data_IF_568971596528
#
_entry.id   IF_568971596528
#
_cell.length_a   1.000
_cell.length_b   1.000
_cell.length_c   1.000
_cell.angle_alpha   90.00
_cell.angle_beta   90.00
_cell.angle_gamma   90.00
#
_symmetry.space_group_name_H-M   'P 1'
#
loop_
_entity.id
_entity.type
_entity.pdbx_description
1 polymer ?
#
# COMPACT_ATOMS: atom_id res chain seq x y z
N UNK A 1 32.67 -24.51 10.92
CA UNK A 1 31.26 -23.58 10.88
C UNK A 1 31.56 -22.37 9.49
N UNK A 2 32.08 -23.00 8.28
CA UNK A 2 31.76 -22.49 7.07
C UNK A 2 30.74 -21.06 6.60
N UNK A 3 31.44 -20.01 6.91
CA UNK A 3 31.31 -18.55 6.58
C UNK A 3 30.30 -18.72 5.60
N UNK A 4 29.38 -19.25 4.82
CA UNK A 4 28.41 -18.90 3.49
C UNK A 4 28.39 -17.36 3.44
N UNK A 5 28.81 -17.01 2.12
CA UNK A 5 29.20 -16.00 2.08
C UNK A 5 28.06 -15.09 1.96
N UNK A 6 27.66 -13.48 1.84
CA UNK A 6 26.66 -12.88 1.49
C UNK A 6 25.73 -12.70 0.19
N UNK A 7 27.06 -13.25 -0.34
CA UNK A 7 25.80 -13.44 -2.16
C UNK A 7 25.24 -15.27 -2.38
N UNK A 8 25.63 -15.68 -1.00
CA UNK A 8 24.53 -16.93 -1.01
C UNK A 8 23.25 -17.13 -0.71
N UNK A 9 22.95 -16.20 -0.06
CA UNK A 9 21.37 -15.60 0.55
C UNK A 9 20.50 -15.00 -0.11
N UNK A 10 21.02 -14.19 -1.11
CA UNK A 10 20.03 -13.26 -2.35
C UNK A 10 19.84 -14.34 -3.22
N UNK A 11 18.56 -14.19 -3.61
CA UNK A 11 18.36 -14.84 -5.07
C UNK A 11 18.04 -13.50 -5.73
N UNK A 12 18.76 -13.30 -7.30
CA UNK A 12 18.02 -12.87 -8.40
C UNK A 12 16.76 -12.89 -8.38
N UNK A 13 16.05 -11.90 -8.46
CA UNK A 13 14.45 -11.97 -8.87
C UNK A 13 14.52 -11.37 -10.02
N UNK A 14 14.19 -12.14 -11.79
CA UNK A 14 14.46 -11.27 -12.53
C UNK A 14 12.70 -10.62 -12.98
N UNK A 15 11.60 -11.47 -12.06
CA UNK A 15 10.35 -10.81 -12.09
C UNK A 15 10.03 -10.56 -10.78
N UNK A 16 8.70 -9.78 -10.94
CA UNK A 16 8.14 -9.39 -9.83
C UNK A 16 6.83 -10.18 -9.93
N UNK A 17 6.35 -10.69 -8.82
CA UNK A 17 5.06 -10.79 -8.66
C UNK A 17 3.89 -10.20 -8.09
N UNK A 18 2.87 -9.76 -8.28
CA UNK A 18 1.70 -9.01 -7.91
C UNK A 18 0.26 -9.53 -8.84
N UNK A 19 -0.66 -9.16 -7.65
CA UNK A 19 -2.15 -9.10 -8.33
C UNK A 19 -2.36 -7.39 -8.17
N UNK A 20 -3.18 -7.39 -9.18
CA UNK A 20 -4.12 -6.24 -9.18
C UNK A 20 -5.88 -6.66 -9.58
N UNK A 21 -6.40 -6.52 -8.71
CA UNK A 21 -8.02 -6.55 -8.90
C UNK A 21 -8.56 -8.29 -9.09
N UNK A 22 -7.54 -8.94 -8.27
CA UNK A 22 -7.46 -10.54 -8.69
C UNK A 22 -6.88 -10.96 -9.49
N UNK A 23 -6.47 -10.24 -10.29
CA UNK A 23 -5.61 -10.75 -11.34
C UNK A 23 -4.17 -10.74 -11.36
N UNK A 24 -3.52 -12.35 -11.13
CA UNK A 24 -2.40 -12.06 -11.68
C UNK A 24 -1.22 -11.10 -12.15
N UNK A 25 -0.10 -11.01 -11.98
CA UNK A 25 0.32 -9.89 -13.41
C UNK A 25 1.87 -10.28 -12.85
N UNK A 26 3.06 -10.71 -13.56
CA UNK A 26 4.48 -10.84 -13.77
C UNK A 26 4.86 -9.92 -14.36
N UNK A 27 5.87 -8.69 -13.64
CA UNK A 27 6.42 -7.52 -14.13
C UNK A 27 7.91 -8.53 -14.43
N UNK A 28 8.46 -8.09 -15.37
CA UNK A 28 10.01 -8.23 -15.73
C UNK A 28 10.53 -6.89 -15.30
N UNK A 29 11.49 -7.19 -14.47
CA UNK A 29 12.39 -6.15 -13.95
C UNK A 29 13.59 -5.23 -14.64
N UNK A 30 13.45 -6.15 -16.25
CA UNK A 30 14.57 -5.39 -17.01
C UNK A 30 13.57 -4.30 -18.10
N UNK A 31 11.65 -4.24 -18.07
CA UNK A 31 11.28 -3.61 -18.72
C UNK A 31 10.58 -2.48 -17.82
N UNK A 32 11.24 -2.40 -16.19
CA UNK A 32 11.06 -1.42 -15.45
C UNK A 32 12.02 -0.71 -14.90
N UNK A 33 11.89 0.82 -15.27
CA UNK A 33 12.89 1.28 -14.05
C UNK A 33 12.50 1.75 -12.74
N UNK A 34 13.68 1.78 -11.70
CA UNK A 34 13.24 1.93 -10.68
C UNK A 34 12.28 2.79 -9.98
N UNK A 35 12.68 3.96 -11.00
CA UNK A 35 11.58 5.57 -10.68
C UNK A 35 10.20 4.90 -11.35
N UNK A 36 9.86 3.86 -11.76
CA UNK A 36 8.67 3.73 -12.25
C UNK A 36 7.43 3.78 -11.44
N UNK A 37 6.75 4.10 -11.13
CA UNK A 37 6.11 4.48 -10.07
C UNK A 37 4.88 3.41 -10.29
N UNK A 38 4.29 2.41 -8.83
CA UNK A 38 3.01 1.86 -9.60
C UNK A 38 1.41 2.80 -9.86
N UNK A 39 1.78 3.99 -9.46
CA UNK A 39 0.55 4.97 -10.42
C UNK A 39 1.47 5.04 -11.88
N UNK A 40 2.54 4.87 -12.66
CA UNK A 40 2.60 5.15 -13.63
C UNK A 40 2.44 3.55 -14.29
N UNK A 41 2.71 2.73 -13.58
CA UNK A 41 2.88 1.31 -14.25
C UNK A 41 1.17 0.87 -14.34
N UNK A 42 0.14 1.26 -13.82
CA UNK A 42 -1.16 0.99 -13.74
C UNK A 42 -1.52 1.69 -14.91
N UNK A 43 -1.61 3.15 -15.00
CA UNK A 43 -1.91 3.66 -16.22
C UNK A 43 -1.75 3.83 -17.47
N UNK A 44 -0.20 3.61 -17.11
CA UNK A 44 0.88 3.52 -18.94
C UNK A 44 0.95 2.63 -19.43
N UNK A 45 1.31 1.39 -18.11
CA UNK A 45 1.46 -0.10 -19.15
C UNK A 45 0.02 -0.57 -18.65
N UNK A 46 -0.67 -1.03 -17.42
CA UNK A 46 -1.98 -2.19 -17.62
C UNK A 46 -3.20 -1.44 -18.12
N UNK A 47 -2.77 0.25 -18.69
CA UNK A 47 -4.03 0.93 -18.79
C UNK A 47 -4.92 1.01 -17.74
N UNK A 48 -5.28 0.69 -16.54
CA UNK A 48 -6.07 1.12 -16.12
C UNK A 48 -5.44 2.70 -14.75
N UNK A 49 -6.42 3.42 -15.60
CA UNK A 49 -6.69 5.07 -15.63
C UNK A 49 -7.54 5.86 -14.66
N UNK A 50 -8.28 4.85 -14.22
CA UNK A 50 -9.33 5.24 -12.69
C UNK A 50 -8.46 5.68 -11.63
N UNK A 51 -7.29 5.82 -11.19
CA UNK A 51 -6.38 5.71 -10.19
C UNK A 51 -6.07 6.76 -10.80
N UNK A 52 -5.61 8.26 -10.44
CA UNK A 52 -5.87 10.08 -11.00
C UNK A 52 -4.20 9.78 -11.10
N UNK A 53 -3.74 10.34 -11.52
CA UNK A 53 -2.15 11.43 -11.48
C UNK A 53 -2.11 12.78 -11.29
N UNK A 54 -1.94 13.42 -10.01
CA UNK A 54 -2.06 14.99 -9.73
C UNK A 54 -0.72 15.96 -9.18
N UNK A 55 -0.81 15.23 -7.87
CA UNK A 55 -0.24 16.09 -7.46
C UNK A 55 1.74 15.64 -6.72
N UNK A 56 1.59 14.01 -7.82
CA UNK A 56 2.84 13.31 -7.67
C UNK A 56 4.26 13.50 -6.41
N UNK A 57 3.56 13.69 -5.74
CA UNK A 57 4.06 13.34 -3.93
C UNK A 57 3.15 13.23 -2.88
N UNK A 58 2.73 12.64 -3.05
CA UNK A 58 1.08 12.19 -1.58
C UNK A 58 0.44 13.17 -0.71
N UNK A 59 0.45 14.58 -1.50
CA UNK A 59 -0.43 15.60 -0.89
C UNK A 59 -1.72 15.04 -0.95
N UNK A 60 -1.98 14.61 -2.27
CA UNK A 60 -3.65 15.32 -2.51
C UNK A 60 -4.51 13.80 -2.76
N UNK A 61 -4.30 12.72 -2.26
CA UNK A 61 -4.91 11.53 -2.31
C UNK A 61 -5.72 11.00 -3.78
N UNK A 62 -5.46 11.78 -4.86
CA UNK A 62 -6.15 11.33 -6.35
C UNK A 62 -5.49 9.86 -6.86
N UNK A 63 -4.51 9.39 -6.27
CA UNK A 63 -3.57 8.34 -6.60
C UNK A 63 -4.24 6.81 -5.59
N UNK A 64 -4.62 7.12 -4.69
CA UNK A 64 -4.75 6.23 -3.41
C UNK A 64 -4.92 4.65 -4.40
N UNK A 65 -4.30 4.02 -3.94
CA UNK A 65 -4.93 2.28 -3.83
C UNK A 65 -5.44 1.81 -2.58
N UNK A 66 -5.60 0.66 -2.74
CA UNK A 66 -5.66 -0.21 -1.60
C UNK A 66 -4.52 -1.11 -1.55
N UNK A 67 -4.26 -1.69 -0.39
CA UNK A 67 -3.14 -2.68 -0.36
C UNK A 67 -3.76 -3.63 0.30
N UNK A 68 -3.67 -4.87 0.35
CA UNK A 68 -4.14 -6.45 1.47
C UNK A 68 -2.66 -7.11 1.10
N UNK A 69 -2.12 -6.80 2.57
CA UNK A 69 -1.08 -8.06 2.82
C UNK A 69 -1.32 -8.97 4.21
N UNK A 70 -0.85 -9.82 4.00
CA UNK A 70 -1.11 -11.07 5.23
C UNK A 70 0.57 -11.03 5.95
N UNK A 71 0.06 -10.56 6.94
CA UNK A 71 1.27 -9.90 8.29
C UNK A 71 0.67 -11.26 9.12
N UNK A 72 2.12 -11.66 9.60
CA UNK A 72 1.71 -13.25 11.12
C UNK A 72 -0.01 -13.77 10.59
N UNK A 73 -0.04 -13.95 9.59
CA UNK A 73 -1.56 -14.84 9.69
C UNK A 73 -2.80 -14.08 9.75
N UNK A 74 -2.59 -12.66 9.65
CA UNK A 74 -3.48 -11.30 9.33
C UNK A 74 -3.75 -10.65 8.14
N UNK A 75 -4.79 -10.73 8.07
CA UNK A 75 -5.29 -9.88 6.68
C UNK A 75 -4.90 -8.19 6.97
N UNK A 76 -4.27 -7.62 6.52
CA UNK A 76 -4.24 -6.11 6.78
C UNK A 76 -4.14 -5.76 5.29
N UNK A 77 -5.44 -4.40 5.29
CA UNK A 77 -5.34 -4.02 4.01
C UNK A 77 -5.38 -2.14 4.47
N UNK A 78 -4.71 -1.50 4.05
CA UNK A 78 -4.43 -0.02 3.98
C UNK A 78 -3.93 0.57 2.83
N UNK A 79 -4.65 1.74 2.93
CA UNK A 79 -4.50 2.76 1.83
C UNK A 79 -2.79 3.86 1.13
N UNK A 80 -2.77 3.25 0.32
CA UNK A 80 -1.65 3.65 -0.31
C UNK A 80 -1.49 4.32 -1.55
N UNK A 81 -0.75 5.70 -1.40
CA UNK A 81 -0.41 6.59 -2.32
C UNK A 81 0.49 6.08 -3.77
N UNK A 82 0.20 5.53 -4.60
CA UNK A 82 0.45 4.78 -5.66
C UNK A 82 1.50 5.46 -6.26
N UNK A 83 1.21 7.13 -6.88
CA UNK A 83 2.74 7.86 -6.90
C UNK A 83 3.61 7.85 -6.57
N UNK A 84 4.24 7.63 -5.24
CA UNK A 84 5.20 7.17 -4.39
C UNK A 84 6.11 5.85 -4.22
N UNK A 85 5.19 4.39 -4.40
CA UNK A 85 5.59 3.38 -4.64
C UNK A 85 6.05 3.28 -5.91
N UNK A 86 7.30 2.13 -5.25
CA UNK A 86 7.98 1.87 -6.54
C UNK A 86 7.37 0.53 -6.97
N UNK A 87 6.98 0.25 -8.32
CA UNK A 87 6.69 -1.30 -8.84
C UNK A 87 7.10 -2.25 -8.35
N UNK A 88 8.49 -1.78 -8.28
CA UNK A 88 9.68 -3.25 -7.53
C UNK A 88 9.30 -3.56 -6.34
N UNK A 89 9.10 -2.43 -5.48
CA UNK A 89 8.71 -2.83 -3.71
C UNK A 89 6.95 -4.03 -3.92
N UNK A 90 6.55 -3.56 -5.11
CA UNK A 90 4.88 -4.42 -5.02
C UNK A 90 5.18 -5.75 -4.82
N UNK A 91 6.17 -6.47 -4.96
CA UNK A 91 6.61 -8.30 -5.48
C UNK A 91 5.52 -8.37 -3.68
N UNK A 92 4.72 -9.60 -4.28
CA UNK A 92 3.95 -10.40 -3.10
C UNK A 92 2.93 -9.35 -3.22
N UNK A 93 2.53 -8.24 -3.42
CA UNK A 93 0.82 -7.35 -2.89
C UNK A 93 0.08 -7.53 -3.87
N UNK A 94 -1.03 -7.76 -2.91
CA UNK A 94 -2.89 -7.57 -3.49
C UNK A 94 -3.10 -6.48 -3.89
N UNK A 95 -3.31 -5.86 -4.78
CA UNK A 95 -3.84 -4.00 -4.96
C UNK A 95 -4.96 -3.94 -5.60
N UNK A 96 -5.59 -3.63 -5.19
CA UNK A 96 -7.00 -2.99 -5.60
C UNK A 96 -7.07 -1.74 -5.90
N UNK A 97 -7.86 -1.42 -6.96
CA UNK A 97 -8.07 -0.66 -7.75
C UNK A 97 -9.83 0.09 -7.75
N UNK A 98 -9.98 1.05 -8.57
CA UNK A 98 -11.52 1.69 -8.58
C UNK A 98 -12.13 0.73 -9.24
N UNK A 99 -11.36 0.37 -10.11
CA UNK A 99 -11.91 -0.44 -11.75
C UNK A 99 -12.00 -1.76 -11.31
N UNK A 100 -11.13 -2.16 -10.00
CA UNK A 100 -11.32 -3.70 -9.60
C UNK A 100 -12.51 -3.66 -8.92
N UNK A 101 -13.19 -2.93 -7.94
CA UNK A 101 -14.07 -3.01 -6.58
C UNK A 101 -15.33 -2.93 -7.71
N UNK A 102 -15.42 -2.08 -8.89
CA UNK A 102 -16.59 -2.45 -9.38
C UNK A 102 -16.65 -1.22 -10.56
N UNK A 103 -17.67 -1.03 -11.38
CA UNK A 103 -17.97 -0.36 -12.32
C UNK A 103 -19.08 -0.99 -13.43
N UNK A 104 -19.15 -0.27 -15.01
CA UNK A 104 -20.43 -0.30 -15.44
C UNK A 104 -20.62 -1.82 -15.61
N UNK A 105 -19.84 -2.38 -16.34
CA UNK A 105 -19.75 -3.80 -16.89
C UNK A 105 -20.36 -5.07 -15.62
N UNK A 106 -19.69 -4.56 -14.16
CA UNK A 106 -19.62 -5.66 -12.94
C UNK A 106 -20.89 -5.46 -12.16
N UNK A 107 -21.49 -4.34 -12.10
CA UNK A 107 -22.19 -3.11 -11.05
C UNK A 107 -21.38 -2.61 -10.18
N UNK A 108 -21.79 -1.09 -9.72
CA UNK A 108 -20.85 -0.83 -8.73
C UNK A 108 -21.21 -0.85 -6.93
N UNK A 109 -19.39 -1.53 -6.79
CA UNK A 109 -19.46 -1.26 -5.25
C UNK A 109 -20.49 -0.36 -4.31
N UNK A 110 -20.76 -0.62 -3.13
CA UNK A 110 -21.85 0.41 -2.02
C UNK A 110 -20.71 1.46 -2.19
N UNK A 111 -19.71 1.51 -1.99
CA UNK A 111 -18.90 2.86 -1.55
C UNK A 111 -19.01 3.81 -2.69
N UNK A 112 -19.05 3.12 -4.06
CA UNK A 112 -18.72 3.77 -5.42
C UNK A 112 -20.47 4.61 -5.34
N UNK A 113 -21.55 3.93 -5.49
CA UNK A 113 -23.24 3.91 -4.99
C UNK A 113 -23.13 5.37 -3.87
N UNK A 114 -22.84 4.91 -2.61
CA UNK A 114 -22.84 5.71 -2.18
C UNK A 114 -22.93 7.09 -2.78
N UNK A 115 -21.06 7.10 -2.32
CA UNK A 115 -20.53 8.44 -3.41
C UNK A 115 -21.24 9.37 -4.29
N UNK A 116 -22.06 8.64 -5.51
CA UNK A 116 -22.49 9.04 -6.62
C UNK A 116 -23.64 9.28 -6.24
N UNK A 117 -24.73 9.17 -5.46
CA UNK A 117 -26.08 9.07 -5.13
C UNK A 117 -26.41 9.96 -3.74
N UNK A 118 -25.14 10.65 -2.68
CA UNK A 118 -24.55 11.71 -1.88
C UNK A 118 -24.69 12.60 -2.51
N UNK A 119 -23.99 12.88 -3.52
CA UNK A 119 -23.88 14.32 -4.40
C UNK A 119 -22.40 14.32 -3.90
N UNK A 120 -21.73 13.17 -3.60
CA UNK A 120 -20.09 13.50 -3.47
C UNK A 120 -18.93 13.55 -4.18
N UNK A 121 -19.51 13.77 -5.66
CA UNK A 121 -18.60 14.35 -6.80
C UNK A 121 -19.38 15.18 -7.53
N UNK A 122 -18.55 15.96 -8.39
CA UNK A 122 -18.74 17.10 -8.99
C UNK A 122 -17.77 16.69 -10.29
N UNK A 123 -16.41 16.85 -10.30
CA UNK A 123 -15.85 17.33 -11.80
C UNK A 123 -15.19 15.51 -11.54
N UNK A 124 -14.95 14.68 -10.74
CA UNK A 124 -14.75 13.56 -10.60
C UNK A 124 -13.56 13.24 -10.17
N UNK A 125 -12.73 14.28 -10.52
CA UNK A 125 -11.49 13.88 -10.15
C UNK A 125 -10.87 13.11 -9.51
N UNK A 126 -10.87 13.91 -8.14
CA UNK A 126 -10.82 12.94 -6.79
C UNK A 126 -11.58 11.79 -6.18
N UNK A 127 -12.60 11.52 -7.35
CA UNK A 127 -14.03 10.27 -6.50
C UNK A 127 -13.04 9.06 -6.65
N UNK A 128 -12.08 8.64 -7.39
CA UNK A 128 -11.45 7.43 -7.05
C UNK A 128 -10.54 7.41 -6.09
N UNK A 129 -10.19 8.22 -5.53
CA UNK A 129 -8.99 8.90 -4.47
C UNK A 129 -9.77 8.17 -3.07
N UNK A 130 -11.34 9.11 -3.16
CA UNK A 130 -12.14 8.80 -2.01
C UNK A 130 -12.77 8.14 -1.88
N UNK A 131 -12.88 6.86 -3.10
CA UNK A 131 -13.45 5.75 -2.78
C UNK A 131 -12.43 4.60 -2.75
N UNK A 132 -11.62 4.60 -2.84
CA UNK A 132 -10.37 3.45 -2.96
C UNK A 132 -10.04 3.96 -0.97
N UNK A 133 -9.58 4.86 -0.85
CA UNK A 133 -9.72 5.35 0.75
C UNK A 133 -10.80 4.76 2.00
N UNK A 134 -11.85 4.83 1.59
CA UNK A 134 -12.85 4.41 1.99
C UNK A 134 -12.85 2.77 1.92
N UNK A 135 -12.55 2.35 0.84
CA UNK A 135 -12.43 1.17 0.94
C UNK A 135 -11.27 0.37 1.52
N UNK A 136 -10.62 1.48 1.16
CA UNK A 136 -8.88 0.48 2.35
C UNK A 136 -9.75 0.62 3.89
N UNK A 137 -9.99 1.43 4.35
CA UNK A 137 -10.35 2.02 6.19
C UNK A 137 -11.68 0.61 6.31
N UNK A 138 -12.79 0.45 5.34
CA UNK A 138 -13.76 -0.59 5.83
C UNK A 138 -12.97 -2.16 5.74
N UNK A 139 -12.14 -2.59 4.26
CA UNK A 139 -11.33 -3.93 4.78
C UNK A 139 -10.35 -4.02 5.75
N UNK A 140 -9.76 -2.67 6.17
CA UNK A 140 -8.61 -2.87 7.05
C UNK A 140 -9.40 -2.59 8.75
N UNK A 141 -10.76 -2.53 8.45
CA UNK A 141 -11.07 -2.23 10.36
C UNK A 141 -11.58 -4.04 10.46
N UNK A 142 -10.90 -4.46 11.75
CA UNK A 142 -11.79 -5.86 12.05
C UNK A 142 -12.85 -5.07 13.68
N UNK A 143 -13.14 -3.70 13.03
CA UNK A 143 -14.33 -3.23 14.73
C UNK A 143 -15.13 -2.36 13.61
N UNK A 144 -16.27 -1.94 14.47
CA UNK A 144 -17.04 -1.40 13.64
C UNK A 144 -16.58 0.30 13.68
N UNK A 145 -16.65 0.28 12.29
CA UNK A 145 -16.04 1.91 11.75
C UNK A 145 -16.88 2.95 12.70
N UNK A 146 -16.27 3.78 13.24
CA UNK A 146 -17.22 5.19 13.72
C UNK A 146 -17.24 6.23 12.99
N UNK A 147 -18.25 7.09 13.08
CA UNK A 147 -18.07 8.47 12.38
C UNK A 147 -17.12 9.07 12.05
N UNK A 148 -16.34 9.31 13.27
CA UNK A 148 -14.83 9.92 13.85
C UNK A 148 -13.91 9.77 12.87
N UNK A 149 -13.81 7.85 12.71
CA UNK A 149 -12.63 7.43 11.78
C UNK A 149 -13.20 7.59 10.50
N UNK A 150 -14.26 7.54 10.18
CA UNK A 150 -14.54 8.33 8.73
C UNK A 150 -14.43 9.32 8.24
N UNK A 151 -14.58 10.40 9.35
CA UNK A 151 -14.20 11.96 8.98
C UNK A 151 -12.71 12.32 9.12
N UNK A 152 -11.49 11.44 9.61
CA UNK A 152 -10.53 11.44 10.28
C UNK A 152 -9.75 10.80 9.04
N UNK A 153 -10.29 9.66 8.29
CA UNK A 153 -9.69 9.55 7.55
C UNK A 153 -9.62 10.54 6.31
N UNK A 154 -10.23 11.08 5.69
CA UNK A 154 -10.21 12.34 4.10
C UNK A 154 -9.31 13.51 4.50
N UNK A 155 -8.53 13.88 5.62
CA UNK A 155 -7.27 14.41 5.67
C UNK A 155 -6.27 13.78 5.04
N UNK A 156 -6.27 12.57 3.90
CA UNK A 156 -5.58 12.36 3.07
C UNK A 156 -6.08 12.50 1.65
N UNK A 157 -7.15 13.15 1.27
CA UNK A 157 -7.86 13.07 -0.20
C UNK A 157 -8.33 14.23 -0.49
N UNK A 158 -7.92 15.49 -0.96
CA UNK A 158 -7.93 16.67 -1.09
C UNK A 158 -9.22 16.36 -2.25
N UNK A 159 -10.33 17.51 -2.34
CA UNK A 159 -11.83 17.99 -2.81
C UNK A 159 -11.65 19.43 -2.92
N UNK A 160 -11.47 20.00 -4.37
CA UNK A 160 -11.52 21.34 -4.47
C UNK A 160 -13.23 21.81 -4.75
N UNK A 161 -14.33 20.99 -4.96
CA UNK A 161 -15.27 21.66 -5.84
C UNK A 161 -16.16 21.00 -4.47
N UNK A 162 -16.44 20.62 -3.81
CA UNK A 162 -17.29 19.75 -2.99
C UNK A 162 -17.76 20.02 -1.59
N UNK A 163 -16.70 20.94 -0.80
CA UNK A 163 -16.68 21.60 0.08
C UNK A 163 -16.31 20.55 0.78
N UNK A 164 -16.28 18.76 0.66
CA UNK A 164 -16.56 17.66 1.42
C UNK A 164 -17.48 17.19 2.36
N UNK A 165 -18.50 18.34 2.68
CA UNK A 165 -19.79 18.18 3.20
C UNK A 165 -20.88 16.70 2.91
N UNK A 166 -20.82 16.64 1.62
CA UNK A 166 -21.54 15.78 0.76
C UNK A 166 -20.71 14.48 0.72
N UNK A 167 -19.47 13.95 0.71
CA UNK A 167 -18.33 13.09 0.55
C UNK A 167 -18.81 12.53 1.82
N UNK A 168 -18.37 13.56 2.99
CA UNK A 168 -18.67 12.67 4.37
C UNK A 168 -19.90 12.44 4.80
N UNK A 169 -21.01 12.92 4.58
CA UNK A 169 -22.38 12.63 4.52
C UNK A 169 -22.73 11.13 4.03
N UNK A 170 -22.11 11.35 2.81
CA UNK A 170 -22.40 10.12 1.78
C UNK A 170 -21.96 8.75 2.41
N UNK A 171 -20.69 8.76 3.22
CA UNK A 171 -19.83 7.60 3.28
C UNK A 171 -20.20 7.01 5.21
N UNK A 172 -20.42 8.32 6.02
CA UNK A 172 -21.55 8.04 6.85
C UNK A 172 -22.51 6.94 6.73
N UNK A 173 -23.19 7.34 5.54
CA UNK A 173 -24.29 6.03 5.42
C UNK A 173 -23.64 4.82 5.15
N UNK A 174 -22.45 4.45 5.15
CA UNK A 174 -21.77 3.11 5.27
C UNK A 174 -21.49 2.61 6.47
N UNK A 175 -21.64 3.46 7.68
CA UNK A 175 -21.18 3.23 9.06
C UNK A 175 -22.73 3.24 10.06
N UNK A 176 -22.34 2.30 10.61
CA UNK A 176 -23.60 1.89 11.58
C UNK A 176 -23.30 3.02 12.81
N UNK A 177 -24.17 3.88 12.97
CA UNK A 177 -24.39 4.91 14.33
C UNK A 177 -23.68 3.70 15.75
N UNK A 178 -23.00 4.33 16.26
CA UNK A 178 -22.49 3.83 17.50
C UNK A 178 -23.62 3.40 18.81
N UNK A 179 -24.11 2.23 18.72
CA UNK A 179 -24.58 1.77 19.95
C UNK A 179 -23.46 2.95 21.22
N UNK A 180 -23.98 3.30 21.48
CA UNK A 180 -23.92 4.25 22.97
C UNK A 180 -23.39 2.45 24.11
N UNK A 181 -21.99 2.17 23.97
CA UNK A 181 -22.32 0.85 24.52
C UNK A 181 -20.51 0.58 24.54
N UNK A 182 -19.88 1.85 25.17
CA UNK A 182 -18.55 1.95 25.94
C UNK A 182 -19.06 0.96 27.40
N UNK A 183 -18.99 0.02 27.30
CA UNK A 183 -19.21 -0.91 28.55
C UNK A 183 -18.61 -0.26 29.56
N UNK A 184 -19.30 -0.26 30.58
CA UNK A 184 -18.74 0.83 32.01
C UNK A 184 -17.02 -0.03 32.32
N UNK A 185 -16.47 0.54 32.60
CA UNK A 185 -15.04 0.00 33.09
C UNK A 185 -15.29 -1.35 33.93
N UNK A 186 -16.40 -1.47 34.82
CA UNK A 186 -16.74 -2.01 35.91
C UNK A 186 -17.77 -3.54 34.40
N UNK A 187 -18.19 -3.49 33.52
CA UNK A 187 -18.23 -4.38 32.86
C UNK A 187 -17.73 -4.88 32.02
N UNK A 188 -16.47 -4.52 32.31
CA UNK A 188 -14.92 -5.39 31.55
C UNK A 188 -14.33 -5.97 32.13
N UNK A 189 -14.98 -7.35 31.86
CA UNK A 189 -14.54 -8.81 32.29
C UNK A 189 -13.07 -9.12 32.10
N UNK A 190 -12.17 -8.45 32.43
CA UNK A 190 -10.74 -8.91 32.19
C UNK A 190 -10.26 -10.05 32.23
N UNK A 191 -10.33 -10.76 31.17
CA UNK A 191 -9.63 -12.45 31.32
C UNK A 191 -8.47 -12.53 32.17
N UNK A 192 -9.42 -13.52 33.29
CA UNK A 192 -8.51 -14.53 34.46
C UNK A 192 -8.15 -15.43 33.92
N UNK A 193 -7.83 -16.02 32.97
CA UNK A 193 -6.89 -17.24 32.65
C UNK A 193 -5.98 -16.91 32.28
N UNK A 194 -4.65 -17.49 33.14
CA UNK A 194 -3.74 -17.68 33.12
C UNK A 194 -2.96 -18.82 32.13
N UNK A 195 -3.79 -19.37 31.29
CA UNK A 195 -3.91 -20.39 30.37
C UNK A 195 -4.77 -20.22 28.72
N UNK A 196 -3.79 -20.31 27.62
CA UNK A 196 -4.34 -20.21 26.26
C UNK A 196 -4.27 -19.26 26.03
N UNK A 197 -3.07 -18.42 25.77
CA UNK A 197 -2.84 -17.77 24.45
C UNK A 197 -1.98 -19.16 23.52
N UNK A 198 -2.39 -20.31 23.12
CA UNK A 198 -1.25 -21.09 22.43
C UNK A 198 -1.94 -20.98 20.99
N UNK A 199 -1.78 -19.60 20.41
CA UNK A 199 -1.38 -19.71 18.90
C UNK A 199 -0.02 -20.06 18.35
N UNK A 200 0.13 -21.39 18.08
CA UNK A 200 1.81 -21.84 17.92
C UNK A 200 1.43 -21.11 15.99
N UNK A 201 2.00 -20.01 16.37
CA UNK A 201 2.56 -19.03 14.92
C UNK A 201 3.83 -20.34 13.96
N UNK A 202 3.22 -21.48 13.69
CA UNK A 202 4.19 -21.96 12.98
C UNK A 202 3.70 -21.98 11.40
N UNK A 203 4.10 -20.30 11.47
CA UNK A 203 4.88 -20.14 10.15
C UNK A 203 5.73 -19.54 10.20
N UNK A 204 7.12 -19.97 9.93
CA UNK A 204 8.12 -19.74 9.54
C UNK A 204 8.04 -19.90 7.78
N UNK A 205 7.83 -18.64 7.63
CA UNK A 205 7.72 -17.88 6.04
C UNK A 205 9.16 -17.57 6.18
N UNK A 206 10.04 -18.67 5.92
CA UNK A 206 11.57 -18.09 5.23
C UNK A 206 11.66 -17.24 4.02
N UNK A 207 11.18 -15.76 4.33
CA UNK A 207 10.96 -14.89 3.13
C UNK A 207 12.97 -15.39 2.64
N UNK A 208 12.48 -15.40 1.58
CA UNK A 208 13.80 -15.22 0.79
C UNK A 208 14.25 -13.76 0.31
N UNK A 209 15.23 -13.15 0.96
CA UNK A 209 15.78 -11.98 0.20
C UNK A 209 16.05 -12.59 -0.85
N UNK A 210 16.27 -11.17 -1.84
CA UNK A 210 15.96 -11.12 -3.08
C UNK A 210 16.77 -9.25 -3.57
N UNK A 211 16.97 -9.37 -5.03
CA UNK A 211 17.43 -8.08 -5.76
C UNK A 211 17.26 -8.87 -6.91
N UNK A 212 16.82 -7.31 -7.78
CA UNK A 212 17.19 -6.88 -9.00
C UNK A 212 18.14 -5.86 -9.18
N UNK A 213 18.94 -6.20 -10.44
CA UNK A 213 19.75 -5.39 -10.63
C UNK A 213 19.68 -4.72 -12.30
N UNK A 214 19.27 -3.20 -12.20
CA UNK A 214 19.38 -2.36 -13.63
C UNK A 214 20.73 -1.52 -13.57
N UNK A 215 20.77 -2.23 -15.11
CA UNK A 215 21.70 -1.21 -15.44
C UNK A 215 23.13 -1.05 -14.32
N UNK A 216 23.76 0.04 -13.49
CA UNK A 216 24.49 -0.18 -12.61
C UNK A 216 24.08 -0.07 -11.25
N UNK A 217 22.72 -0.13 -10.98
CA UNK A 217 22.09 -0.35 -9.68
C UNK A 217 21.21 -1.59 -9.30
N UNK A 218 21.32 -1.63 -8.17
CA UNK A 218 20.72 -3.21 -7.29
C UNK A 218 19.50 -2.59 -6.72
N UNK A 219 18.42 -3.17 -7.06
CA UNK A 219 17.28 -2.69 -5.54
C UNK A 219 17.50 -4.28 -4.75
N UNK A 220 17.58 -4.04 -3.84
CA UNK A 220 17.20 -5.64 -2.84
C UNK A 220 16.27 -5.36 -2.14
N UNK A 221 15.81 -6.59 -1.85
CA UNK A 221 14.49 -6.57 -0.65
C UNK A 221 14.79 -7.55 0.03
N UNK A 222 15.16 -7.02 1.21
CA UNK A 222 15.69 -7.92 2.73
C UNK A 222 14.60 -8.19 3.68
N UNK A 223 14.57 -9.04 4.35
CA UNK A 223 13.02 -9.49 5.81
C UNK A 223 13.97 -9.89 6.95
N UNK A 224 15.26 -9.72 7.21
CA UNK A 224 16.00 -10.22 8.21
C UNK A 224 17.11 -8.72 8.91
N UNK A 225 16.87 -8.31 10.09
CA UNK A 225 18.17 -7.32 10.66
C UNK A 225 19.46 -7.82 10.07
N UNK A 226 19.84 -9.61 10.32
CA UNK A 226 21.05 -9.59 9.90
C UNK A 226 21.29 -9.63 8.26
N UNK A 227 20.64 -9.93 7.72
CA UNK A 227 20.40 -10.15 6.06
C UNK A 227 20.77 -8.35 5.34
N UNK A 228 19.96 -7.29 6.30
CA UNK A 228 20.22 -6.11 5.54
C UNK A 228 21.91 -5.63 6.57
N UNK A 229 22.24 -5.61 8.13
CA UNK A 229 23.59 -5.21 7.89
C UNK A 229 24.68 -6.04 7.23
N UNK A 230 24.36 -7.44 7.03
CA UNK A 230 25.76 -7.90 5.78
C UNK A 230 25.57 -7.64 4.59
N UNK A 231 24.72 -6.63 4.48
CA UNK A 231 24.39 -5.75 2.94
C UNK A 231 25.28 -4.45 3.27
N UNK A 232 25.00 -4.13 3.84
CA UNK A 232 25.61 -3.05 4.36
C UNK A 232 26.94 -3.04 4.35
N UNK A 233 27.61 -4.41 5.68
CA UNK A 233 29.09 -4.35 5.40
C UNK A 233 28.95 -4.84 4.13
N UNK A 234 29.37 -5.45 3.26
CA UNK A 234 29.67 -5.91 2.49
C UNK A 234 29.34 -4.99 1.02
N UNK A 235 28.71 -3.83 1.42
CA UNK A 235 28.69 -3.02 -0.10
C UNK A 235 29.43 -1.63 0.12
N UNK A 236 30.75 -2.15 1.02
CA UNK A 236 31.99 -1.41 1.41
C UNK A 236 31.39 0.51 1.50
N UNK A 237 32.03 1.23 0.04
CA UNK A 237 32.64 2.38 -0.47
C UNK A 237 30.63 2.69 -1.12
N UNK A 238 29.82 1.65 -1.32
CA UNK A 238 28.74 1.68 -2.54
C UNK A 238 27.74 2.63 -1.94
N UNK A 239 27.18 3.87 -2.98
CA UNK A 239 26.31 4.52 -2.22
C UNK A 239 24.95 3.68 -1.96
N UNK A 240 24.33 3.62 -1.05
CA UNK A 240 23.22 2.75 -0.92
C UNK A 240 21.76 3.96 -0.04
N UNK A 241 20.48 3.60 -0.36
CA UNK A 241 19.03 3.98 0.14
C UNK A 241 18.68 3.13 0.49
N UNK A 242 18.08 3.32 1.79
CA UNK A 242 17.17 2.88 2.76
C UNK A 242 16.11 3.15 2.21
N UNK A 243 14.70 2.29 1.80
CA UNK A 243 13.70 2.67 1.23
C UNK A 243 12.41 1.87 2.07
N UNK A 244 11.88 2.79 2.85
CA UNK A 244 10.81 2.14 3.45
C UNK A 244 9.48 2.36 3.07
N UNK A 245 9.13 3.56 3.32
CA UNK A 245 7.90 4.11 2.73
C UNK A 245 8.31 5.08 1.23
N UNK A 246 9.23 5.35 1.11
CA UNK A 246 9.54 6.32 -0.36
C UNK A 246 8.92 7.55 0.10
N UNK A 247 8.46 8.01 1.06
CA UNK A 247 7.67 9.09 1.03
C UNK A 247 9.08 10.43 1.28
N UNK A 248 9.81 9.91 1.67
CA UNK A 248 10.65 11.64 1.44
C UNK A 248 11.44 11.47 0.05
N UNK A 249 12.08 10.61 -0.56
CA UNK A 249 12.72 10.65 -1.83
C UNK A 249 11.72 10.40 -3.14
N UNK A 250 10.55 10.06 -2.78
CA UNK A 250 9.79 9.74 -3.69
C UNK A 250 9.52 11.30 -4.63
N UNK A 251 9.31 12.06 -3.49
CA UNK A 251 9.42 13.44 -4.17
C UNK A 251 10.61 14.24 -4.82
N UNK A 252 11.48 13.64 -4.25
CA UNK A 252 12.70 14.52 -5.13
C UNK A 252 13.26 13.96 -6.34
N UNK A 253 13.10 12.50 -6.68
CA UNK A 253 13.42 12.07 -8.01
C UNK A 253 12.47 12.76 -9.04
N UNK A 254 11.38 13.33 -8.93
CA UNK A 254 11.02 14.02 -9.91
C UNK A 254 11.75 15.91 -9.89
N UNK A 255 12.22 16.12 -8.92
CA UNK A 255 12.92 17.77 -8.93
C UNK A 255 14.24 18.06 -9.47
N UNK A 256 15.13 17.13 -9.06
CA UNK A 256 16.39 17.96 -9.52
C UNK A 256 17.68 16.82 -9.46
N UNK A 257 18.46 16.24 -10.45
CA UNK A 257 19.51 15.43 -10.26
C UNK A 257 19.51 13.57 -9.60
N UNK A 258 19.90 13.06 -11.25
CA UNK A 258 20.03 11.63 -10.92
C UNK A 258 21.67 11.57 -9.91
N UNK A 259 21.17 11.37 -8.53
CA UNK A 259 22.41 10.57 -8.06
C UNK A 259 22.51 8.66 -8.63
N UNK A 260 23.72 9.11 -8.55
CA UNK A 260 24.68 7.55 -9.07
C UNK A 260 24.28 6.30 -8.20
N UNK A 261 22.90 6.58 -7.46
CA UNK A 261 23.02 5.64 -6.38
C UNK A 261 23.16 4.21 -7.22
N UNK A 262 23.83 2.83 -6.85
CA UNK A 262 24.09 1.85 -6.96
C UNK A 262 23.21 0.95 -6.36
N UNK A 263 22.63 1.34 -5.34
CA UNK A 263 22.20 0.19 -4.39
C UNK A 263 20.70 0.79 -3.48
N UNK A 264 19.67 0.48 -3.65
CA UNK A 264 18.57 0.31 -2.63
C UNK A 264 18.10 -0.93 -2.06
N UNK A 265 17.32 -0.23 -0.64
CA UNK A 265 17.72 -1.61 0.42
C UNK A 265 16.09 -1.41 0.55
N UNK A 266 14.81 -1.94 0.12
CA UNK A 266 13.95 -2.09 0.58
C UNK A 266 13.16 -3.34 1.72
N UNK A 267 12.87 -2.83 3.16
CA UNK A 267 12.17 -4.03 4.17
C UNK A 267 10.84 -3.53 4.54
#
# INVERSE_FOLDING_TARGET
MEKCSTQERLKKLDKIQLSVSGVEYTVNTADVAPEMTLNTYLRDVMNLTGTKRMCLEGGCGSCIVAVEKIVNGLKIVFAVNSCLVSVLSCHGWKIHTVEGIGGPLKGFHEIQTALAHGNGTQCGFCSPGQVMNMYALMEGSEKQLTESTVENSFGGVLCRCTGYRPIVQSFRSLVKKEKDGIKDIEDVSVCTSEDKCKTNCEQTCKKINYYHTFKASKWMKVHTLSDLLDILISAENASYMLVGGNTAKGKVVLASKSYNLKNYTDF
#
